data_IF_442600416252
#
_entry.id   IF_442600416252
#
_cell.length_a   1.000
_cell.length_b   1.000
_cell.length_c   1.000
_cell.angle_alpha   90.00
_cell.angle_beta   90.00
_cell.angle_gamma   90.00
#
_symmetry.space_group_name_H-M   'P 1'
#
loop_
_entity.id
_entity.type
_entity.pdbx_description
1 polymer ?
#
# COMPACT_ATOMS: atom_id res chain seq x y z
N UNK A 1 23.06 0.82 20.68
CA UNK A 1 21.67 1.02 21.77
C UNK A 1 20.38 1.26 20.87
N UNK A 2 20.77 2.53 19.93
CA UNK A 2 19.64 2.81 19.19
C UNK A 2 18.99 2.10 18.32
N UNK A 3 19.17 0.64 17.65
CA UNK A 3 18.58 -0.15 17.35
C UNK A 3 17.66 -1.14 18.41
N UNK A 4 18.21 -1.18 19.53
CA UNK A 4 17.37 -2.18 20.36
C UNK A 4 15.98 -1.29 20.99
N UNK A 5 16.24 0.41 20.87
CA UNK A 5 14.97 1.14 21.28
C UNK A 5 13.91 1.22 20.50
N UNK A 6 14.31 1.03 18.62
CA UNK A 6 13.36 0.92 17.77
C UNK A 6 12.61 -0.30 18.09
N UNK A 7 13.00 -1.75 18.43
CA UNK A 7 12.74 -2.87 18.80
C UNK A 7 11.52 -2.71 19.51
N UNK A 8 11.58 -1.87 20.89
CA UNK A 8 10.50 -2.00 22.08
C UNK A 8 9.54 -1.06 21.38
N UNK A 9 9.65 0.27 20.74
CA UNK A 9 8.68 1.08 20.16
C UNK A 9 7.77 0.61 19.57
N UNK A 10 8.19 -0.50 18.78
CA UNK A 10 7.48 -1.23 17.59
C UNK A 10 6.62 -2.18 18.72
N UNK A 11 7.45 -3.06 19.40
CA UNK A 11 6.64 -4.00 20.27
C UNK A 11 5.57 -3.21 20.91
N UNK A 12 5.63 -2.54 21.62
CA UNK A 12 4.74 -1.62 22.34
C UNK A 12 3.55 -1.60 21.52
N UNK A 13 3.35 -0.72 20.78
CA UNK A 13 2.55 -0.47 19.36
C UNK A 13 1.56 -1.86 18.77
N UNK A 14 3.05 -2.83 18.74
CA UNK A 14 2.53 -3.98 18.34
C UNK A 14 1.36 -4.55 18.86
N UNK A 15 1.79 -4.48 20.44
CA UNK A 15 0.99 -5.18 21.16
C UNK A 15 -0.46 -4.22 21.62
N UNK A 16 -0.38 -3.54 21.88
CA UNK A 16 -1.34 -2.38 21.83
C UNK A 16 -2.06 -2.42 20.92
N UNK A 17 -1.94 -2.91 19.44
CA UNK A 17 -2.97 -3.10 18.53
C UNK A 17 -3.58 -4.07 18.36
N UNK A 18 -3.00 -5.51 18.70
CA UNK A 18 -3.50 -6.97 18.69
C UNK A 18 -4.41 -6.60 19.64
N UNK A 19 -4.14 -6.13 20.89
CA UNK A 19 -5.05 -6.13 22.16
C UNK A 19 -6.22 -4.87 21.98
N UNK A 20 -6.37 -4.40 21.39
CA UNK A 20 -7.45 -3.44 20.89
C UNK A 20 -6.93 -2.20 21.80
N UNK A 21 -7.50 -2.86 23.44
CA UNK A 21 -7.11 -2.06 24.41
C UNK A 21 -7.02 -2.78 25.67
N UNK A 22 -5.76 -2.42 26.48
CA UNK A 22 -5.04 -3.05 27.09
C UNK A 22 -4.58 -2.26 28.17
N UNK A 23 -4.76 -2.96 29.51
CA UNK A 23 -4.20 -2.05 31.13
C UNK A 23 -2.69 -2.38 30.74
N UNK A 24 -2.48 -1.16 32.06
CA UNK A 24 -0.49 -1.08 32.00
C UNK A 24 -0.06 -2.39 32.60
N UNK A 25 -0.60 -3.20 33.76
CA UNK A 25 -1.01 -4.54 34.20
C UNK A 25 -0.33 -5.66 33.32
N UNK A 26 -1.30 -5.56 32.17
CA UNK A 26 -1.39 -6.33 31.53
C UNK A 26 0.08 -6.36 30.21
N UNK A 27 0.05 -5.47 29.78
CA UNK A 27 1.11 -4.44 29.37
C UNK A 27 2.40 -5.18 29.54
N UNK A 28 2.71 -5.10 30.91
CA UNK A 28 4.09 -5.62 31.72
C UNK A 28 4.20 -6.97 31.79
N UNK A 29 3.09 -7.84 31.70
CA UNK A 29 2.76 -9.25 31.47
C UNK A 29 3.50 -9.76 30.32
N UNK A 30 3.16 -9.00 29.28
CA UNK A 30 3.09 -9.26 27.58
C UNK A 30 4.79 -9.13 27.79
N UNK A 31 5.02 -7.85 28.19
CA UNK A 31 6.74 -6.98 28.03
C UNK A 31 7.83 -8.69 28.54
N UNK A 32 7.22 -9.09 30.20
CA UNK A 32 7.86 -9.73 30.62
C UNK A 32 8.27 -11.39 29.67
N UNK A 33 7.25 -11.99 28.84
CA UNK A 33 6.94 -12.56 27.80
C UNK A 33 7.57 -12.35 27.17
N UNK A 34 7.62 -11.42 26.46
CA UNK A 34 8.98 -11.06 25.29
C UNK A 34 10.31 -11.26 25.42
N UNK A 35 11.03 -11.39 24.72
CA UNK A 35 12.76 -11.97 23.89
C UNK A 35 12.90 -10.30 24.00
N UNK A 36 12.42 -9.01 23.89
CA UNK A 36 12.83 -8.01 23.99
C UNK A 36 12.91 -7.41 25.40
N UNK A 37 12.65 -8.22 26.23
CA UNK A 37 12.35 -7.96 27.99
C UNK A 37 14.09 -8.23 28.26
N UNK A 38 14.64 -8.99 27.34
CA UNK A 38 15.77 -9.63 28.23
C UNK A 38 15.72 -10.01 29.93
N UNK A 39 14.32 -10.43 30.41
CA UNK A 39 13.86 -11.01 31.41
C UNK A 39 13.68 -9.36 32.58
N UNK A 40 13.73 -8.52 32.10
CA UNK A 40 13.71 -7.41 32.54
C UNK A 40 12.34 -6.90 33.19
N UNK A 41 11.69 -6.15 34.41
CA UNK A 41 10.56 -5.80 34.00
C UNK A 41 10.35 -4.27 33.46
N UNK A 42 9.03 -3.73 32.83
CA UNK A 42 8.93 -2.50 32.34
C UNK A 42 8.15 -1.75 33.38
N UNK A 43 9.39 -0.75 33.89
CA UNK A 43 9.21 0.09 34.51
C UNK A 43 8.08 1.21 34.12
N UNK A 44 6.82 1.92 35.30
CA UNK A 44 6.56 3.03 34.80
C UNK A 44 6.81 4.23 34.25
N UNK A 45 7.64 4.33 34.69
CA UNK A 45 8.81 5.74 33.73
C UNK A 45 9.09 5.32 32.32
N UNK A 46 9.89 3.70 32.07
CA UNK A 46 9.96 3.64 30.68
C UNK A 46 8.95 3.31 30.31
N UNK A 47 7.78 2.85 30.53
CA UNK A 47 6.50 2.57 29.87
C UNK A 47 5.75 4.02 28.78
N UNK A 48 6.14 5.09 29.94
CA UNK A 48 5.88 6.67 29.12
C UNK A 48 7.06 6.82 28.38
N UNK A 49 8.58 6.74 28.65
CA UNK A 49 9.78 7.38 27.72
C UNK A 49 9.27 6.48 26.26
N UNK A 50 8.75 5.08 26.42
CA UNK A 50 8.41 4.32 24.86
C UNK A 50 6.80 4.87 24.62
N UNK A 51 6.26 5.48 25.22
CA UNK A 51 4.98 5.94 24.48
C UNK A 51 5.39 7.38 23.75
N UNK A 52 6.08 8.21 24.75
CA UNK A 52 6.36 9.26 24.15
C UNK A 52 7.23 9.41 22.82
N UNK A 53 8.43 8.09 22.98
CA UNK A 53 9.12 8.22 21.98
C UNK A 53 8.46 7.37 20.71
N UNK A 54 7.58 6.69 20.95
CA UNK A 54 6.79 6.15 19.55
C UNK A 54 5.51 7.51 18.95
N UNK A 55 5.18 8.10 20.16
CA UNK A 55 4.60 9.70 19.02
C UNK A 55 5.55 10.63 18.21
N UNK A 56 6.31 10.62 18.98
CA UNK A 56 7.61 11.18 17.97
C UNK A 56 8.12 10.72 16.41
N UNK A 57 8.29 9.35 16.93
CA UNK A 57 8.61 8.54 15.77
C UNK A 57 7.66 7.79 15.02
N UNK A 58 6.92 7.94 15.18
CA UNK A 58 5.66 7.28 14.56
C UNK A 58 4.52 8.10 14.25
N UNK A 59 4.67 9.29 14.67
CA UNK A 59 3.15 10.13 14.85
C UNK A 59 1.75 9.30 15.17
N UNK A 60 2.42 8.10 16.25
CA UNK A 60 1.06 7.35 16.69
C UNK A 60 0.89 7.75 18.07
N UNK A 61 -0.27 8.09 18.57
CA UNK A 61 -0.80 8.81 19.52
C UNK A 61 -1.74 7.52 20.67
N UNK A 62 -0.47 7.22 21.42
CA UNK A 62 -1.31 6.35 22.67
C UNK A 62 -1.71 6.70 24.20
N UNK A 63 -3.37 6.53 23.68
CA UNK A 63 -3.87 7.12 24.79
C UNK A 63 -4.23 6.21 25.54
N UNK A 64 -4.74 7.21 27.22
CA UNK A 64 -5.10 5.98 28.27
C UNK A 64 -6.71 6.69 28.97
N UNK A 65 -7.81 5.70 28.76
CA UNK A 65 -8.90 6.02 29.13
C UNK A 65 -8.97 5.84 30.40
N UNK A 66 -9.41 7.07 31.12
CA UNK A 66 -9.36 7.47 32.76
C UNK A 66 -10.45 6.68 33.31
N UNK A 67 -11.18 6.13 32.79
CA UNK A 67 -11.80 5.49 33.58
C UNK A 67 -12.41 3.62 33.39
N UNK A 68 -11.45 3.01 32.84
CA UNK A 68 -10.74 1.40 32.40
C UNK A 68 -9.15 1.25 32.73
N UNK A 69 -8.64 2.29 32.75
CA UNK A 69 -6.95 2.87 32.33
C UNK A 69 -6.79 1.97 31.87
N UNK A 70 -7.42 1.54 30.82
CA UNK A 70 -6.63 0.87 29.51
C UNK A 70 -6.22 1.69 28.41
N UNK A 71 -5.22 1.09 28.14
CA UNK A 71 -4.26 1.91 26.78
C UNK A 71 -4.46 1.40 25.49
N UNK A 72 -4.87 2.43 24.63
CA UNK A 72 -5.08 2.37 22.97
C UNK A 72 -4.60 3.32 22.17
N UNK A 73 -4.78 3.11 20.87
CA UNK A 73 -3.89 3.80 19.62
C UNK A 73 -5.38 4.23 19.52
N UNK A 74 -5.12 5.96 19.28
CA UNK A 74 -5.82 6.86 18.77
C UNK A 74 -6.16 7.14 17.43
N UNK A 75 -7.21 6.20 16.77
CA UNK A 75 -6.86 6.45 15.15
C UNK A 75 -8.08 7.56 15.06
N UNK A 76 -7.91 8.83 15.59
CA UNK A 76 -8.75 9.84 15.21
C UNK A 76 -8.24 10.90 14.12
N UNK A 77 -7.30 10.63 13.42
CA UNK A 77 -6.85 10.89 12.16
C UNK A 77 -7.67 10.57 11.23
N UNK A 78 -7.46 11.06 9.39
CA UNK A 78 -7.78 10.75 8.83
C UNK A 78 -7.79 9.10 8.75
N UNK A 79 -8.55 8.41 7.46
CA UNK A 79 -8.55 6.58 7.61
C UNK A 79 -7.15 6.30 6.96
N UNK A 80 -6.77 7.48 5.81
CA UNK A 80 -5.28 7.27 5.31
C UNK A 80 -3.77 7.42 5.96
N UNK A 81 -4.03 8.32 7.07
CA UNK A 81 -2.87 8.32 7.67
C UNK A 81 -3.25 7.24 8.50
N UNK A 82 -4.19 6.61 9.41
CA UNK A 82 -4.47 5.37 10.10
C UNK A 82 -3.90 4.31 9.20
N UNK A 83 -4.19 4.32 8.12
CA UNK A 83 -3.67 3.06 7.12
C UNK A 83 -2.11 3.07 7.07
N UNK A 84 -1.61 4.72 6.75
CA UNK A 84 -0.35 4.45 6.36
C UNK A 84 0.65 4.46 7.88
N UNK A 85 0.43 4.92 9.08
CA UNK A 85 0.87 4.68 10.51
C UNK A 85 0.63 3.05 10.55
N UNK A 86 -0.25 2.37 10.20
CA UNK A 86 -0.07 0.77 10.22
C UNK A 86 0.06 0.02 9.43
N UNK A 87 0.57 0.36 8.08
CA UNK A 87 1.25 -0.20 7.39
C UNK A 87 3.04 -0.08 8.16
N UNK A 88 3.61 1.23 8.47
CA UNK A 88 4.89 1.62 8.46
C UNK A 88 5.31 0.41 9.47
N UNK A 89 4.19 0.51 10.88
CA UNK A 89 4.51 -0.21 12.56
C UNK A 89 4.36 -1.62 11.78
N UNK A 90 3.79 -2.14 10.95
CA UNK A 90 3.81 -3.75 10.40
C UNK A 90 5.20 -3.72 9.73
N UNK A 91 5.40 -3.14 8.80
CA UNK A 91 7.16 -2.91 8.29
C UNK A 91 7.64 -2.96 9.00
N UNK A 92 8.27 -2.20 10.22
CA UNK A 92 9.08 -2.15 10.76
C UNK A 92 9.05 -3.17 12.04
N UNK A 93 8.07 -3.77 12.50
CA UNK A 93 7.74 -5.28 13.02
C UNK A 93 8.28 -6.23 12.26
N UNK A 94 7.97 -6.38 10.84
CA UNK A 94 8.40 -7.86 10.40
C UNK A 94 9.92 -7.76 10.00
N UNK A 95 10.58 -6.13 9.93
CA UNK A 95 12.40 -6.30 9.92
C UNK A 95 12.75 -6.75 11.37
N UNK A 96 12.22 -5.78 12.43
CA UNK A 96 12.72 -6.41 14.27
C UNK A 96 12.36 -8.09 13.91
N UNK A 97 11.40 -8.32 13.91
CA UNK A 97 11.50 -10.09 13.99
C UNK A 97 12.18 -10.40 12.62
N UNK A 98 12.57 -10.25 11.47
CA UNK A 98 13.35 -11.51 10.90
C UNK A 98 15.03 -10.59 11.37
N UNK A 99 15.20 -9.38 11.54
CA UNK A 99 16.61 -9.53 12.57
C UNK A 99 17.00 -10.19 13.31
N UNK A 100 15.91 -10.61 14.06
CA UNK A 100 15.95 -11.66 15.33
C UNK A 100 16.50 -12.93 14.83
N UNK A 101 15.88 -13.28 13.54
CA UNK A 101 15.48 -14.77 13.24
C UNK A 101 16.66 -15.32 12.35
N UNK A 102 17.92 -14.34 12.44
CA UNK A 102 19.37 -15.34 11.75
C UNK A 102 19.81 -16.29 12.10
N UNK A 103 19.13 -17.39 13.12
CA UNK A 103 19.15 -18.68 12.99
C UNK A 103 18.35 -19.24 11.91
N UNK A 104 17.63 -18.88 11.60
CA UNK A 104 16.19 -19.68 10.73
C UNK A 104 16.51 -18.77 9.36
N UNK A 105 17.25 -17.65 9.42
CA UNK A 105 17.11 -17.08 7.76
C UNK A 105 16.84 -18.27 6.54
N UNK A 106 17.86 -18.96 6.71
CA UNK A 106 17.87 -20.10 5.50
C UNK A 106 16.65 -20.95 5.82
N UNK A 107 15.28 -20.59 5.97
CA UNK A 107 13.80 -20.79 6.38
C UNK A 107 12.65 -19.93 5.79
N UNK A 108 13.48 -18.68 5.74
CA UNK A 108 12.34 -17.88 4.71
C UNK A 108 12.88 -17.66 3.70
N UNK A 109 12.04 -17.78 3.02
CA UNK A 109 11.98 -17.50 1.32
C UNK A 109 11.18 -16.48 0.77
N UNK A 110 11.86 -15.01 0.14
CA UNK A 110 11.51 -14.05 -0.01
C UNK A 110 11.57 -13.58 -1.49
N UNK A 111 10.26 -13.20 -2.29
CA UNK A 111 10.38 -12.93 -3.33
C UNK A 111 11.57 -11.31 -3.41
N UNK A 112 12.31 -11.68 -4.80
CA UNK A 112 13.04 -10.75 -5.04
C UNK A 112 12.41 -9.30 -5.95
N UNK A 113 11.36 -8.84 -5.13
CA UNK A 113 10.70 -7.57 -6.13
C UNK A 113 11.66 -6.38 -6.70
N UNK A 114 11.88 -5.86 -6.92
CA UNK A 114 12.19 -4.48 -7.80
C UNK A 114 11.93 -3.42 -7.09
N UNK A 115 12.15 -3.26 -5.96
CA UNK A 115 11.19 -2.19 -5.09
C UNK A 115 11.68 -0.68 -5.47
N UNK A 116 13.06 -0.69 -6.02
CA UNK A 116 13.74 1.07 -6.41
C UNK A 116 13.52 2.26 -5.45
N UNK A 117 13.34 1.08 -3.62
CA UNK A 117 13.63 2.14 -2.35
C UNK A 117 14.79 3.10 -2.81
N UNK A 118 15.40 3.08 -3.51
CA UNK A 118 16.95 3.95 -3.09
C UNK A 118 16.28 5.34 -3.60
N UNK A 119 15.23 5.52 -4.59
CA UNK A 119 14.59 7.08 -5.14
C UNK A 119 13.70 7.41 -4.20
N UNK A 120 13.23 6.44 -3.50
CA UNK A 120 12.28 6.85 -2.42
C UNK A 120 12.60 8.26 -1.44
N UNK A 121 13.92 8.53 -1.01
CA UNK A 121 14.30 9.50 -0.08
C UNK A 121 14.07 11.10 -0.75
N UNK A 122 14.51 11.00 -2.29
CA UNK A 122 14.70 11.96 -3.18
C UNK A 122 13.53 13.09 -3.78
N UNK A 123 12.82 11.61 -3.70
CA UNK A 123 11.34 11.74 -3.94
C UNK A 123 10.21 12.01 -2.92
N UNK A 124 10.79 11.67 -1.84
CA UNK A 124 9.72 12.46 -0.98
C UNK A 124 10.14 13.56 -0.05
N UNK A 125 11.98 13.71 -0.33
CA UNK A 125 12.30 15.32 0.16
C UNK A 125 11.94 16.28 -1.00
N UNK A 126 11.33 16.17 -2.79
CA UNK A 126 10.80 16.52 -3.34
C UNK A 126 9.59 17.00 -2.91
N UNK A 127 8.24 15.90 -3.08
CA UNK A 127 7.36 15.74 -2.22
C UNK A 127 6.94 17.19 -1.08
N UNK A 128 8.05 17.01 -0.28
CA UNK A 128 7.96 17.74 1.09
C UNK A 128 8.65 19.11 1.11
N UNK A 129 8.97 19.63 -0.49
CA UNK A 129 9.66 21.06 -0.27
C UNK A 129 9.03 21.46 -1.87
N UNK A 130 8.00 20.79 -2.56
CA UNK A 130 7.54 20.58 -3.85
C UNK A 130 8.33 21.34 -4.68
N UNK A 131 9.63 20.70 -4.76
CA UNK A 131 10.69 20.24 -5.88
C UNK A 131 10.29 19.60 -7.13
N UNK A 132 10.99 19.93 -8.01
CA UNK A 132 10.56 19.58 -9.27
C UNK A 132 11.68 18.02 -9.47
N UNK A 133 11.22 17.08 -10.03
CA UNK A 133 12.38 15.96 -10.04
C UNK A 133 12.89 15.61 -11.87
N UNK A 134 14.17 15.75 -12.27
CA UNK A 134 14.48 15.18 -13.42
C UNK A 134 15.25 13.75 -13.48
N UNK A 135 15.03 13.09 -14.39
CA UNK A 135 15.49 11.81 -14.47
C UNK A 135 14.88 11.16 -16.03
N UNK A 136 15.69 9.74 -16.44
CA UNK A 136 15.89 9.12 -17.52
C UNK A 136 14.52 7.78 -17.00
N UNK A 137 13.43 7.68 -18.58
CA UNK A 137 12.17 6.70 -17.97
C UNK A 137 12.78 5.27 -18.49
N UNK A 138 13.12 4.25 -18.32
CA UNK A 138 12.54 3.32 -19.41
C UNK A 138 11.25 2.71 -19.77
N UNK A 139 10.44 3.12 -20.63
CA UNK A 139 9.25 2.58 -20.80
C UNK A 139 9.51 0.89 -21.49
N UNK A 140 8.68 0.04 -21.23
CA UNK A 140 8.86 -1.65 -21.56
C UNK A 140 8.32 -1.04 -22.86
N UNK A 141 7.56 -0.24 -23.94
CA UNK A 141 6.75 -0.13 -24.97
C UNK A 141 8.28 0.78 -26.17
N UNK A 142 9.32 0.98 -25.42
CA UNK A 142 9.99 1.53 -26.16
C UNK A 142 11.44 0.89 -25.74
N UNK A 143 12.17 0.97 -26.93
CA UNK A 143 13.70 0.52 -27.06
C UNK A 143 14.53 1.30 -26.36
N UNK A 144 14.29 3.01 -26.14
CA UNK A 144 15.59 3.55 -25.94
C UNK A 144 14.96 4.24 -24.43
N UNK A 145 15.48 4.69 -23.62
CA UNK A 145 15.01 5.07 -22.38
C UNK A 145 14.51 6.56 -22.51
N UNK A 146 13.44 7.33 -22.44
CA UNK A 146 13.36 8.36 -22.25
C UNK A 146 14.30 9.35 -21.63
N UNK A 147 15.14 10.11 -22.10
CA UNK A 147 16.13 11.18 -21.31
C UNK A 147 15.24 12.78 -20.70
N UNK A 148 15.40 13.24 -19.58
CA UNK A 148 15.09 14.85 -19.39
C UNK A 148 13.70 14.73 -19.47
N UNK A 149 13.36 13.63 -18.82
CA UNK A 149 11.88 13.95 -18.04
C UNK A 149 12.16 14.66 -16.52
N UNK A 150 11.11 15.88 -17.02
CA UNK A 150 11.04 16.59 -15.64
C UNK A 150 9.21 16.56 -15.34
N UNK A 151 9.49 16.31 -13.82
CA UNK A 151 7.94 15.64 -13.11
C UNK A 151 7.73 16.86 -12.21
N UNK A 152 6.64 17.48 -11.69
CA UNK A 152 6.30 17.89 -10.55
C UNK A 152 5.69 16.76 -9.65
N UNK A 153 6.35 16.03 -8.79
CA UNK A 153 5.95 14.95 -8.47
C UNK A 153 4.56 15.43 -7.56
N UNK A 154 3.52 14.68 -7.50
CA UNK A 154 2.22 15.32 -6.43
C UNK A 154 2.18 13.68 -5.31
N UNK A 155 2.12 12.85 -5.79
CA UNK A 155 2.37 11.95 -4.91
C UNK A 155 2.85 10.82 -5.23
N UNK A 156 2.94 9.24 -4.21
CA UNK A 156 3.61 8.26 -4.35
C UNK A 156 2.34 6.81 -4.24
N UNK A 157 2.39 5.85 -4.86
CA UNK A 157 1.71 4.90 -4.86
C UNK A 157 2.41 3.50 -4.91
N UNK A 158 1.60 2.89 -3.44
CA UNK A 158 2.47 0.98 -3.86
C UNK A 158 1.22 0.32 -4.69
N UNK A 159 2.04 -0.28 -5.66
CA UNK A 159 1.08 -1.51 -6.46
C UNK A 159 1.62 -2.51 -6.47
N UNK A 160 1.02 -3.48 -6.00
CA UNK A 160 1.64 -4.91 -5.95
C UNK A 160 3.00 -4.91 -6.22
N UNK A 161 3.33 -4.61 -4.76
CA UNK A 161 4.72 -4.61 -4.23
C UNK A 161 5.49 -3.37 -4.97
N UNK A 162 5.37 -2.84 -6.10
CA UNK A 162 6.23 -1.65 -7.38
C UNK A 162 5.21 -0.79 -6.61
N UNK A 163 6.89 0.44 -6.26
CA UNK A 163 6.74 1.95 -5.87
C UNK A 163 6.10 2.53 -7.33
N UNK A 164 5.06 3.53 -7.16
CA UNK A 164 5.13 4.42 -7.95
C UNK A 164 4.97 6.09 -7.58
N UNK A 165 5.65 6.96 -8.69
CA UNK A 165 5.52 8.38 -8.42
C UNK A 165 3.91 8.71 -9.59
N UNK A 166 3.60 10.27 -9.03
CA UNK A 166 2.56 9.92 -10.24
C UNK A 166 2.96 11.69 -10.03
N UNK A 167 2.67 12.38 -11.06
CA UNK A 167 2.74 14.00 -10.92
C UNK A 167 2.71 14.71 -12.67
N UNK A 168 2.89 15.74 -12.59
CA UNK A 168 2.87 16.35 -13.60
C UNK A 168 3.89 16.23 -14.59
N UNK A 169 3.66 15.46 -15.77
CA UNK A 169 5.17 16.06 -17.02
C UNK A 169 5.37 17.37 -17.15
N UNK A 170 6.29 18.26 -16.88
CA UNK A 170 6.41 19.23 -17.62
C UNK A 170 6.60 19.47 -18.91
N UNK A 171 6.88 18.38 -19.60
CA UNK A 171 7.58 18.35 -21.02
C UNK A 171 6.33 17.93 -21.67
N UNK A 172 4.76 17.49 -21.51
CA UNK A 172 3.87 17.57 -22.27
C UNK A 172 2.59 17.63 -21.64
N UNK A 173 2.59 18.42 -20.35
CA UNK A 173 1.71 18.87 -19.87
C UNK A 173 0.07 18.12 -19.27
N UNK A 174 0.97 16.64 -18.75
CA UNK A 174 -0.14 15.65 -18.38
C UNK A 174 0.84 15.18 -17.37
N UNK A 175 -0.30 14.55 -16.47
CA UNK A 175 -0.68 13.68 -15.29
C UNK A 175 0.01 12.50 -15.35
N UNK A 176 0.98 11.91 -15.09
CA UNK A 176 1.78 10.49 -15.25
C UNK A 176 2.14 9.59 -14.38
N UNK A 177 1.87 8.25 -14.63
CA UNK A 177 2.33 7.97 -13.96
C UNK A 177 3.48 6.58 -13.98
N UNK A 178 4.99 6.98 -13.03
CA UNK A 178 6.24 6.05 -12.92
C UNK A 178 6.64 5.18 -11.96
N UNK A 179 6.81 3.97 -12.60
CA UNK A 179 7.44 3.39 -11.79
C UNK A 179 9.00 3.40 -10.93
N UNK A 180 8.97 3.51 -10.18
CA UNK A 180 10.36 3.39 -9.66
C UNK A 180 11.41 2.79 -10.24
N UNK A 181 11.05 1.81 -10.65
CA UNK A 181 12.19 0.52 -11.06
C UNK A 181 12.90 1.04 -12.28
N UNK A 182 11.77 1.87 -13.11
CA UNK A 182 11.83 2.18 -14.30
C UNK A 182 12.65 3.25 -14.74
N UNK A 183 12.85 4.18 -13.34
CA UNK A 183 13.59 5.34 -12.84
C UNK A 183 15.47 5.17 -13.31
N UNK A 184 15.85 5.86 -13.88
CA UNK A 184 17.38 6.35 -13.73
C UNK A 184 17.74 7.66 -13.90
N UNK A 185 19.16 7.99 -13.18
CA UNK A 185 19.40 9.43 -12.88
C UNK A 185 18.66 10.34 -12.52
N UNK A 186 17.71 9.44 -11.13
CA UNK A 186 17.28 10.49 -10.68
C UNK A 186 17.48 12.00 -9.94
N UNK A 187 17.11 12.82 -10.36
CA UNK A 187 17.95 14.40 -9.60
C UNK A 187 16.64 15.35 -9.12
N UNK A 188 16.95 15.81 -7.82
CA UNK A 188 16.33 16.73 -7.34
C UNK A 188 16.58 18.00 -8.32
N UNK A 189 15.57 18.82 -8.51
CA UNK A 189 15.82 20.06 -9.18
C UNK A 189 15.57 21.33 -8.49
N UNK A 190 16.38 22.63 -8.46
CA UNK A 190 16.37 23.77 -7.94
C UNK A 190 14.92 24.27 -8.40
N UNK A 191 13.98 23.89 -9.42
CA UNK A 191 12.68 24.54 -9.28
C UNK A 191 11.44 24.04 -8.53
N UNK A 192 11.03 24.60 -7.95
CA UNK A 192 9.66 24.86 -7.55
C UNK A 192 8.34 24.59 -8.21
N UNK A 193 7.54 24.19 -7.38
CA UNK A 193 5.81 23.68 -8.16
C UNK A 193 5.24 24.69 -7.30
N UNK A 194 4.15 24.98 -7.77
CA UNK A 194 2.96 24.79 -6.58
C UNK A 194 1.48 23.85 -6.97
N UNK A 195 1.57 22.87 -5.59
CA UNK A 195 0.51 21.69 -5.68
C UNK A 195 -1.11 22.13 -5.97
N UNK A 196 -1.29 21.46 -7.31
CA UNK A 196 -2.90 21.89 -7.68
C UNK A 196 -3.89 21.78 -6.69
N UNK A 197 -4.43 22.68 -6.26
CA UNK A 197 -5.48 22.34 -5.16
C UNK A 197 -6.25 21.30 -5.45
N UNK A 198 -6.88 21.03 -6.82
CA UNK A 198 -8.09 20.31 -7.00
C UNK A 198 -6.70 18.34 -7.25
N UNK A 199 -6.12 18.48 -7.07
CA UNK A 199 -5.54 17.05 -7.10
C UNK A 199 -5.63 16.43 -5.50
N UNK A 200 -6.24 15.14 -5.18
CA UNK A 200 -6.74 14.84 -3.96
C UNK A 200 -6.06 13.58 -4.44
N UNK A 201 -4.77 13.04 -3.40
CA UNK A 201 -4.31 11.54 -4.15
C UNK A 201 -5.50 10.48 -4.12
N UNK A 202 -6.60 10.63 -2.76
CA UNK A 202 -7.27 9.56 -2.47
C UNK A 202 -8.38 9.30 -3.52
N UNK A 203 -8.90 10.90 -3.92
CA UNK A 203 -10.01 10.81 -5.27
C UNK A 203 -8.66 10.33 -6.34
N UNK A 204 -8.06 10.80 -6.99
CA UNK A 204 -7.31 10.20 -8.21
C UNK A 204 -7.58 8.73 -8.41
N UNK A 205 -7.24 8.04 -7.50
CA UNK A 205 -7.52 6.57 -7.83
C UNK A 205 -8.76 6.34 -7.55
N UNK A 206 -9.64 6.64 -6.44
CA UNK A 206 -10.73 6.21 -5.87
C UNK A 206 -11.67 4.68 -7.01
N UNK A 207 -11.77 5.40 -8.55
CA UNK A 207 -11.96 4.74 -9.13
C UNK A 207 -11.64 3.49 -9.90
N UNK A 208 -10.29 3.41 -9.42
CA UNK A 208 -9.47 2.58 -10.67
C UNK A 208 -9.32 1.14 -9.47
N UNK A 209 -8.84 0.01 -10.28
CA UNK A 209 -7.93 -0.76 -9.85
C UNK A 209 -6.53 -0.38 -10.17
N UNK A 210 -5.36 -0.74 -9.69
CA UNK A 210 -4.60 -0.74 -9.77
C UNK A 210 -4.01 0.73 -10.35
N UNK A 211 -2.96 1.13 -10.71
CA UNK A 211 -2.41 2.64 -11.30
C UNK A 211 -2.48 3.20 -12.61
N UNK A 212 -3.46 2.55 -13.23
CA UNK A 212 -4.24 2.91 -14.43
C UNK A 212 -5.06 3.96 -14.68
N UNK A 213 -4.95 5.04 -14.81
CA UNK A 213 -6.25 6.05 -14.74
C UNK A 213 -6.71 6.14 -16.12
N UNK A 214 -8.00 6.34 -16.66
CA UNK A 214 -7.99 7.32 -17.90
C UNK A 214 -9.60 8.19 -17.22
N UNK A 215 -9.89 8.96 -18.37
CA UNK A 215 -11.20 10.04 -18.60
C UNK A 215 -12.52 9.76 -18.37
N UNK A 216 -12.70 8.13 -18.54
CA UNK A 216 -14.14 7.31 -18.05
C UNK A 216 -14.57 7.60 -17.20
N UNK A 217 -16.00 7.40 -16.89
CA UNK A 217 -16.46 7.52 -15.72
C UNK A 217 -16.41 6.10 -15.19
N UNK A 218 -16.97 6.09 -13.60
CA UNK A 218 -17.05 4.87 -13.33
C UNK A 218 -17.87 3.80 -13.62
N UNK A 219 -17.91 2.62 -13.91
CA UNK A 219 -19.24 2.10 -14.09
C UNK A 219 -19.14 0.93 -13.56
N UNK A 220 -20.70 0.47 -12.84
CA UNK A 220 -20.95 -0.64 -12.37
C UNK A 220 -20.42 -2.08 -12.85
N UNK A 221 -19.84 -2.52 -12.43
CA UNK A 221 -18.87 -3.89 -12.83
C UNK A 221 -19.70 -5.12 -11.85
N UNK A 222 -19.93 -6.17 -12.79
CA UNK A 222 -20.64 -7.05 -11.75
C UNK A 222 -20.15 -8.59 -12.38
N UNK A 223 -19.52 -9.28 -11.41
CA UNK A 223 -18.81 -10.61 -11.48
C UNK A 223 -19.14 -11.88 -11.05
N UNK A 224 -19.65 -12.89 -11.85
CA UNK A 224 -20.06 -14.17 -11.06
C UNK A 224 -18.73 -14.59 -11.32
N UNK A 225 -18.40 -15.46 -9.74
CA UNK A 225 -17.17 -15.75 -9.27
C UNK A 225 -17.68 -17.55 -8.41
N UNK A 226 -16.97 -18.52 -8.79
CA UNK A 226 -16.90 -19.27 -8.74
C UNK A 226 -16.66 -19.36 -6.73
N UNK A 227 -17.52 -20.60 -6.28
CA UNK A 227 -17.63 -20.13 -4.97
C UNK A 227 -15.76 -20.64 -3.80
N UNK A 228 -14.73 -21.26 -4.53
CA UNK A 228 -13.55 -21.35 -4.19
C UNK A 228 -13.25 -19.78 -4.35
N UNK A 229 -12.85 -19.44 -5.43
CA UNK A 229 -12.20 -17.78 -5.59
C UNK A 229 -12.87 -16.72 -4.90
N UNK A 230 -13.97 -16.82 -4.87
CA UNK A 230 -14.85 -15.90 -3.89
C UNK A 230 -14.19 -15.79 -2.54
N UNK A 231 -13.33 -17.46 -1.82
CA UNK A 231 -12.61 -17.10 -0.51
C UNK A 231 -11.81 -16.00 -0.52
N UNK A 232 -11.03 -15.92 -2.10
CA UNK A 232 -10.25 -15.07 -2.07
C UNK A 232 -10.15 -13.24 -2.39
N UNK A 233 -11.81 -13.17 -2.87
CA UNK A 233 -12.08 -11.98 -3.23
C UNK A 233 -12.86 -11.59 -1.79
N UNK A 234 -13.12 -12.56 -0.84
CA UNK A 234 -13.25 -11.81 0.30
C UNK A 234 -12.20 -11.30 1.64
N UNK A 235 -10.91 -12.35 1.26
CA UNK A 235 -9.81 -12.30 1.82
C UNK A 235 -8.85 -10.95 1.61
N UNK A 236 -9.21 -10.55 0.34
CA UNK A 236 -8.32 -9.56 -0.43
C UNK A 236 -9.26 -8.66 -1.42
N UNK A 237 -9.83 -8.01 -1.10
CA UNK A 237 -11.17 -7.20 -2.07
C UNK A 237 -10.32 -6.59 -3.11
N UNK A 238 -10.80 -6.62 -4.54
CA UNK A 238 -10.17 -5.91 -5.74
C UNK A 238 -10.31 -4.32 -5.26
N UNK A 239 -11.44 -3.65 -4.73
CA UNK A 239 -11.78 -2.45 -4.81
C UNK A 239 -12.71 -1.98 -3.37
N UNK A 240 -12.57 -0.99 -2.90
CA UNK A 240 -13.28 -0.52 -1.46
C UNK A 240 -14.44 -0.44 -1.57
N UNK A 241 -15.16 -0.43 -3.10
CA UNK A 241 -16.30 -0.64 -3.68
C UNK A 241 -17.15 -2.16 -3.39
N UNK A 242 -16.38 -2.81 -3.38
CA UNK A 242 -17.10 -4.85 -3.37
C UNK A 242 -17.78 -4.76 -2.30
N UNK A 243 -19.09 -5.43 -2.96
CA UNK A 243 -20.08 -5.68 -2.29
C UNK A 243 -20.54 -7.36 -2.75
N UNK A 244 -20.90 -8.05 -2.51
CA UNK A 244 -20.99 -9.61 -2.78
C UNK A 244 -22.74 -10.02 -2.39
N UNK A 245 -23.19 -10.55 -3.18
CA UNK A 245 -23.89 -11.54 -3.04
C UNK A 245 -23.57 -13.27 -3.46
N UNK A 246 -23.95 -14.09 -2.30
CA UNK A 246 -23.69 -15.06 -1.90
C UNK A 246 -24.95 -16.25 -2.47
N UNK A 247 -24.31 -17.09 -3.34
CA UNK A 247 -25.62 -18.12 -4.20
C UNK A 247 -25.19 -18.97 -3.11
N UNK A 248 -25.91 -20.85 -3.95
CA UNK A 248 -25.23 -21.91 -3.76
C UNK A 248 -24.44 -22.38 -4.63
N UNK A 249 -23.70 -21.79 -5.64
CA UNK A 249 -22.96 -22.14 -7.14
C UNK A 249 -21.96 -21.67 -7.11
N UNK A 250 -22.29 -20.23 -6.81
CA UNK A 250 -21.42 -18.87 -7.07
C UNK A 250 -21.57 -17.86 -5.98
N UNK A 251 -20.80 -17.09 -6.42
CA UNK A 251 -20.59 -15.57 -5.78
C UNK A 251 -21.06 -14.30 -6.95
N UNK A 252 -21.52 -13.56 -6.65
CA UNK A 252 -21.57 -12.04 -7.46
C UNK A 252 -20.87 -11.31 -6.53
N UNK A 253 -20.04 -10.55 -7.00
CA UNK A 253 -19.38 -9.06 -7.03
C UNK A 253 -19.31 -7.91 -7.70
N UNK A 254 -20.25 -6.57 -7.13
CA UNK A 254 -20.70 -6.08 -7.53
C UNK A 254 -19.32 -4.72 -7.36
N UNK A 255 -18.95 -3.84 -8.18
CA UNK A 255 -17.83 -2.81 -7.83
C UNK A 255 -18.86 -1.69 -8.87
N UNK A 256 -18.40 -0.49 -8.51
CA UNK A 256 -17.82 0.80 -8.80
C UNK A 256 -16.59 1.76 -9.16
N UNK A 257 -16.03 0.91 -10.60
CA UNK A 257 -15.05 1.38 -11.24
C UNK A 257 -14.89 1.85 -12.83
N UNK A 258 -13.57 2.59 -13.05
CA UNK A 258 -13.28 2.73 -14.06
C UNK A 258 -12.71 1.31 -15.05
N UNK A 259 -13.24 0.97 -15.97
CA UNK A 259 -12.82 0.04 -17.27
C UNK A 259 -11.75 0.52 -17.72
N UNK A 260 -10.23 0.00 -16.74
CA UNK A 260 -8.92 0.17 -17.03
C UNK A 260 -8.30 -0.90 -17.85
N UNK A 261 -6.65 -0.93 -17.89
CA UNK A 261 -5.71 -1.81 -18.78
C UNK A 261 -5.92 -2.79 -17.27
N UNK A 262 -5.25 -2.20 -16.35
CA UNK A 262 -5.31 -2.78 -14.83
C UNK A 262 -6.54 -4.29 -14.45
N UNK A 263 -7.51 -3.75 -14.76
CA UNK A 263 -8.80 -4.14 -14.36
C UNK A 263 -9.09 -5.56 -15.33
N UNK A 264 -8.72 -5.15 -16.35
CA UNK A 264 -9.34 -6.59 -17.52
C UNK A 264 -8.10 -7.55 -17.32
N UNK A 265 -6.63 -6.67 -16.93
CA UNK A 265 -5.49 -7.63 -16.75
C UNK A 265 -6.11 -8.68 -15.20
N UNK A 266 -6.39 -8.36 -14.40
CA UNK A 266 -6.87 -8.68 -13.76
C UNK A 266 -8.07 -9.99 -13.45
N UNK A 267 -8.64 -9.25 -13.84
CA UNK A 267 -10.00 -10.07 -14.24
C UNK A 267 -9.36 -11.56 -15.03
N UNK A 268 -8.58 -11.06 -16.71
CA UNK A 268 -8.24 -12.35 -17.36
C UNK A 268 -7.92 -13.34 -16.05
N UNK A 269 -7.03 -12.51 -15.11
CA UNK A 269 -5.82 -13.32 -14.56
C UNK A 269 -6.34 -14.82 -13.96
N UNK A 270 -7.69 -14.44 -13.39
CA UNK A 270 -8.54 -15.80 -12.73
C UNK A 270 -9.06 -16.48 -13.84
N UNK A 271 -8.80 -16.63 -14.96
CA UNK A 271 -9.30 -17.64 -16.07
C UNK A 271 -10.94 -17.75 -15.73
N UNK A 272 -11.12 -19.17 -16.22
CA UNK A 272 -12.78 -19.34 -15.77
C UNK A 272 -13.45 -19.42 -14.57
N UNK A 273 -12.83 -19.06 -13.58
CA UNK A 273 -12.83 -19.02 -11.92
C UNK A 273 -13.94 -17.77 -12.31
N UNK A 274 -13.74 -16.85 -13.48
CA UNK A 274 -14.63 -15.58 -13.32
C UNK A 274 -15.26 -14.94 -14.43
N UNK A 275 -16.99 -14.89 -14.52
CA UNK A 275 -17.68 -14.35 -15.67
C UNK A 275 -17.99 -13.07 -15.31
N UNK A 276 -17.23 -11.96 -16.04
CA UNK A 276 -18.12 -10.59 -16.46
C UNK A 276 -19.76 -10.70 -16.86
N UNK A 277 -20.53 -10.37 -16.14
CA UNK A 277 -21.86 -10.35 -16.25
C UNK A 277 -22.28 -8.81 -16.72
N UNK A 278 -21.55 -7.18 -16.23
CA UNK A 278 -21.90 -6.53 -16.56
C UNK A 278 -20.34 -5.59 -16.27
N UNK A 279 -20.43 -4.78 -17.28
CA UNK A 279 -21.50 -4.36 -18.36
C UNK A 279 -20.64 -4.82 -19.39
N UNK A 280 -21.78 -4.49 -20.70
CA UNK A 280 -21.51 -5.46 -22.01
C UNK A 280 -19.98 -5.43 -22.74
N UNK A 281 -19.51 -4.19 -22.27
CA UNK A 281 -18.65 -3.01 -22.96
C UNK A 281 -17.15 -4.18 -22.64
N UNK A 282 -17.36 -4.79 -21.16
CA UNK A 282 -16.14 -5.41 -20.37
C UNK A 282 -16.00 -6.62 -20.34
N UNK A 283 -16.99 -7.05 -20.88
CA UNK A 283 -17.67 -8.49 -21.35
C UNK A 283 -16.63 -8.55 -22.70
N UNK A 284 -17.50 -7.99 -23.57
CA UNK A 284 -17.00 -7.86 -24.79
C UNK A 284 -15.21 -7.96 -24.95
N UNK A 285 -14.79 -6.96 -24.11
CA UNK A 285 -13.20 -6.71 -24.13
C UNK A 285 -12.43 -8.18 -23.92
N UNK A 286 -13.46 -9.02 -22.81
CA UNK A 286 -12.56 -9.96 -22.46
C UNK A 286 -12.94 -10.88 -23.05
N UNK A 287 -13.65 -11.17 -23.86
CA UNK A 287 -14.16 -12.21 -24.86
C UNK A 287 -12.97 -11.89 -25.61
N UNK A 288 -12.86 -10.94 -26.15
CA UNK A 288 -12.06 -10.64 -27.17
C UNK A 288 -10.72 -10.75 -27.24
N UNK A 289 -10.14 -10.88 -25.76
CA UNK A 289 -8.91 -11.61 -25.41
C UNK A 289 -8.60 -12.68 -25.53
N UNK A 290 -9.85 -13.26 -25.02
CA UNK A 290 -9.90 -14.85 -24.75
C UNK A 290 -9.86 -15.58 -26.17
N UNK A 291 -10.47 -15.05 -27.13
CA UNK A 291 -10.46 -15.34 -28.32
C UNK A 291 -9.23 -15.21 -29.04
N UNK A 292 -8.62 -14.15 -28.92
CA UNK A 292 -7.25 -14.16 -29.21
C UNK A 292 -6.21 -15.11 -28.70
N UNK A 293 -6.34 -15.39 -27.08
CA UNK A 293 -5.89 -16.16 -26.85
C UNK A 293 -5.70 -16.87 -26.93
N UNK A 294 -6.73 -18.20 -27.33
CA UNK A 294 -7.28 -19.41 -27.64
C UNK A 294 -6.57 -19.54 -29.27
N UNK A 295 -6.54 -18.24 -30.26
CA UNK A 295 -5.74 -18.70 -31.98
C UNK A 295 -4.42 -18.25 -31.12
N UNK A 296 -3.54 -18.65 -29.93
CA UNK A 296 -2.39 -19.16 -29.68
C UNK A 296 -2.36 -20.42 -29.17
N UNK A 297 -3.34 -21.63 -29.22
CA UNK A 297 -3.05 -22.71 -28.91
C UNK A 297 -3.71 -23.85 -29.87
N UNK A 298 -4.27 -23.13 -31.17
CA UNK A 298 -4.64 -23.72 -32.12
C UNK A 298 -2.89 -24.38 -33.30
#
# INVERSE_FOLDING_TARGET
>A
MARNLVNRYVWLVDTISRYGRITLKDLKSAWLRSDISEGKPLARRTFFHYRDGVEEMFDINIQCDKSTFEYYIDDSGSEENARLKSWLVDSVSLSGMLSNAHDISGRIILENVPSAREHLPVIIDALKQNHRIGFSYKSYTRSRPTDGVVLEPYFVKIFKQLWYVIGLNVNDGLIKTYSLDRISRLNLLQETFTMPGDVNPSEFFKDCFGIITNKNSAKRIVLRVEPTQAKYFRALPLHPSQQEEVHDEYSVFTYWMRITYDLKEEIMSHGASIEVLEPKELKTLIRTELEQALMNYR
#
